data_IF_178372289549
#
_entry.id   IF_178372289549
#
_cell.length_a   1.000
_cell.length_b   1.000
_cell.length_c   1.000
_cell.angle_alpha   90.00
_cell.angle_beta   90.00
_cell.angle_gamma   90.00
#
_symmetry.space_group_name_H-M   'P 1'
#
loop_
_entity.id
_entity.type
_entity.pdbx_description
1 polymer ?
#
# COMPACT_ATOMS: atom_id res chain seq x y z
N UNK A 1 32.89 15.16 9.53
CA UNK A 1 32.83 14.22 10.87
C UNK A 1 31.72 14.39 11.00
N UNK A 2 31.64 15.21 12.32
CA UNK A 2 30.54 15.33 13.22
C UNK A 2 28.83 15.75 12.26
N UNK A 3 29.26 17.06 11.22
CA UNK A 3 27.85 17.41 10.42
C UNK A 3 27.57 16.15 9.12
N UNK A 4 28.81 15.41 8.72
CA UNK A 4 28.40 14.68 7.91
C UNK A 4 27.65 12.85 8.58
N UNK A 5 27.99 12.73 9.49
CA UNK A 5 27.06 11.57 10.16
C UNK A 5 25.81 11.94 10.27
N UNK A 6 25.37 13.24 10.76
CA UNK A 6 24.30 13.94 11.49
C UNK A 6 23.46 13.62 9.99
N UNK A 7 24.46 14.35 8.65
CA UNK A 7 23.36 14.32 7.43
C UNK A 7 23.01 12.82 7.04
N UNK A 8 23.92 11.66 7.57
CA UNK A 8 23.98 10.40 6.38
C UNK A 8 23.04 9.95 7.68
N UNK A 9 22.47 10.31 8.68
CA UNK A 9 21.50 9.83 9.59
C UNK A 9 20.19 10.57 9.13
N UNK A 10 20.23 11.73 8.54
CA UNK A 10 18.87 12.25 8.39
C UNK A 10 18.37 11.95 6.97
N UNK A 11 19.41 11.41 6.26
CA UNK A 11 18.92 10.36 4.85
C UNK A 11 18.84 8.95 4.93
N UNK A 12 18.82 8.53 6.48
CA UNK A 12 18.20 7.12 6.52
C UNK A 12 19.19 6.10 6.11
N UNK A 13 20.42 6.26 5.83
CA UNK A 13 21.69 5.48 5.61
C UNK A 13 21.90 4.35 6.43
N UNK A 14 21.57 4.59 7.65
CA UNK A 14 21.27 3.62 9.07
C UNK A 14 20.64 2.39 9.08
N UNK A 15 19.65 2.05 7.89
CA UNK A 15 18.70 1.73 8.20
C UNK A 15 17.58 1.40 9.34
N UNK A 16 16.53 0.60 9.62
CA UNK A 16 15.44 0.93 10.25
C UNK A 16 15.24 -0.30 11.15
N UNK A 17 14.84 -0.02 12.29
CA UNK A 17 14.44 -0.91 13.07
C UNK A 17 13.26 -1.58 13.35
N UNK A 18 12.25 -0.97 12.82
CA UNK A 18 10.83 -1.16 12.70
C UNK A 18 10.27 -2.63 12.29
N UNK A 19 9.80 -3.06 12.59
CA UNK A 19 8.71 -4.30 12.35
C UNK A 19 7.17 -4.10 12.33
N UNK A 20 6.80 -5.19 11.75
CA UNK A 20 5.49 -5.17 11.29
C UNK A 20 5.10 -4.26 10.51
N UNK A 21 6.06 -3.03 9.76
CA UNK A 21 5.67 -1.96 8.80
C UNK A 21 5.59 -2.56 7.56
N UNK A 22 4.85 -1.28 6.86
CA UNK A 22 4.59 -1.53 5.66
C UNK A 22 5.98 -0.14 4.88
N UNK A 23 6.70 -1.18 3.89
CA UNK A 23 7.33 -1.01 2.84
C UNK A 23 6.95 0.23 1.79
N UNK A 24 7.19 1.15 1.55
CA UNK A 24 6.66 2.10 -0.03
C UNK A 24 7.48 2.46 -0.81
N UNK A 25 8.05 1.53 -2.03
CA UNK A 25 9.02 1.64 -2.77
C UNK A 25 8.06 2.69 -4.30
N UNK A 26 8.90 4.06 -3.87
CA UNK A 26 8.36 5.38 -4.46
C UNK A 26 7.27 6.45 -3.93
N UNK A 27 7.46 7.72 -4.15
CA UNK A 27 7.06 8.58 -3.28
C UNK A 27 6.43 9.55 -3.75
N UNK A 28 5.44 9.28 -5.21
CA UNK A 28 5.06 9.85 -6.07
C UNK A 28 3.63 9.96 -5.70
N UNK A 29 2.61 10.81 -6.26
CA UNK A 29 1.32 10.35 -6.60
C UNK A 29 0.59 9.25 -5.82
N UNK A 30 0.50 8.05 -6.39
CA UNK A 30 0.29 6.73 -5.77
C UNK A 30 0.82 6.64 -4.50
N UNK A 31 2.28 6.26 -4.40
CA UNK A 31 2.85 6.40 -2.65
C UNK A 31 2.55 7.35 -2.11
N UNK A 32 2.89 8.84 -2.62
CA UNK A 32 2.35 9.64 -1.74
C UNK A 32 1.12 9.61 -1.11
N UNK A 33 -0.32 8.89 -1.60
CA UNK A 33 -1.26 8.46 -1.37
C UNK A 33 -1.57 7.56 -0.26
N UNK A 34 -0.23 6.75 -0.54
CA UNK A 34 -0.21 5.40 0.13
C UNK A 34 0.32 5.26 1.86
N UNK A 35 1.30 6.05 1.61
CA UNK A 35 1.26 6.63 3.07
C UNK A 35 0.51 7.51 4.30
N UNK A 36 0.21 8.17 3.36
CA UNK A 36 -0.90 8.96 4.56
C UNK A 36 -1.75 8.23 4.89
N UNK A 37 -2.42 7.16 3.94
CA UNK A 37 -3.48 6.33 4.58
C UNK A 37 -2.99 5.16 5.12
N UNK A 38 -1.89 4.71 5.32
CA UNK A 38 -1.25 4.06 5.88
C UNK A 38 -0.98 4.47 7.37
N UNK A 39 -0.43 5.90 7.26
CA UNK A 39 -0.31 6.16 8.42
C UNK A 39 -1.41 6.93 9.44
N UNK A 40 -2.68 7.05 8.48
CA UNK A 40 -4.17 7.27 9.39
C UNK A 40 -4.20 6.56 9.54
N UNK A 41 -4.21 4.79 8.95
CA UNK A 41 -4.64 3.70 9.95
C UNK A 41 -3.84 3.65 10.94
N UNK A 42 -2.89 3.58 11.36
CA UNK A 42 -1.70 3.58 12.59
C UNK A 42 -0.92 2.53 12.26
N UNK A 43 -0.44 2.49 10.97
CA UNK A 43 0.73 1.30 10.86
C UNK A 43 2.11 2.40 10.77
N UNK A 44 2.90 1.68 10.72
CA UNK A 44 4.28 2.03 10.41
C UNK A 44 4.47 1.86 9.39
N UNK A 45 5.46 2.62 8.85
CA UNK A 45 6.01 2.95 7.84
C UNK A 45 7.70 3.43 7.22
N UNK A 46 8.15 2.26 6.49
CA UNK A 46 9.40 2.69 5.77
C UNK A 46 9.48 2.88 4.05
N UNK A 47 9.55 4.07 4.15
CA UNK A 47 9.41 4.95 2.83
C UNK A 47 10.85 5.07 1.50
N UNK A 48 11.17 4.19 0.64
CA UNK A 48 12.26 4.47 -0.16
C UNK A 48 11.76 5.85 -1.79
N UNK A 49 12.41 7.06 -1.41
CA UNK A 49 11.64 7.79 -2.22
C UNK A 49 13.30 7.96 -3.09
N UNK A 50 12.95 8.20 -4.91
CA UNK A 50 14.02 8.99 -6.07
C UNK A 50 14.49 10.29 -5.78
N UNK A 51 13.99 11.00 -5.03
CA UNK A 51 14.30 12.84 -4.70
C UNK A 51 14.32 12.75 -3.36
N UNK A 52 15.78 12.86 -2.78
CA UNK A 52 16.08 13.18 -1.19
C UNK A 52 15.74 14.54 -1.07
N UNK A 53 15.46 15.48 -1.62
CA UNK A 53 14.76 16.99 -1.50
C UNK A 53 13.51 16.38 -0.83
N UNK A 54 13.26 14.97 -1.20
CA UNK A 54 11.37 14.90 -0.45
C UNK A 54 11.12 14.63 1.12
N UNK A 55 12.58 13.94 1.47
CA UNK A 55 12.78 12.94 2.61
C UNK A 55 12.43 14.19 3.38
N UNK A 56 12.84 15.22 3.74
CA UNK A 56 12.19 16.26 5.01
C UNK A 56 10.75 16.39 4.76
N UNK A 57 9.91 16.37 4.43
CA UNK A 57 8.70 16.44 3.64
C UNK A 57 8.46 15.00 4.38
N UNK A 58 8.47 14.00 4.10
CA UNK A 58 8.42 12.98 4.66
C UNK A 58 8.16 12.46 6.06
N UNK A 59 9.79 12.91 6.79
CA UNK A 59 9.56 12.90 7.70
C UNK A 59 8.92 13.77 8.88
N UNK A 60 8.42 14.78 8.61
CA UNK A 60 7.25 15.35 9.44
C UNK A 60 5.78 14.64 9.37
N UNK A 61 5.50 13.79 8.80
CA UNK A 61 4.39 13.12 8.66
C UNK A 61 3.73 12.52 9.84
N UNK A 62 5.35 11.64 10.36
CA UNK A 62 5.13 11.09 11.84
C UNK A 62 6.30 10.68 12.49
N UNK A 63 6.56 10.55 14.08
CA UNK A 63 7.21 10.18 14.56
C UNK A 63 8.17 9.06 14.18
N UNK A 64 9.78 9.18 14.46
CA UNK A 64 10.68 8.09 13.85
C UNK A 64 10.43 6.73 14.42
N UNK A 65 9.01 6.55 15.26
CA UNK A 65 8.71 4.85 16.06
C UNK A 65 8.05 4.63 15.02
N UNK A 66 7.52 5.43 14.21
CA UNK A 66 6.57 5.18 13.23
C UNK A 66 6.86 5.40 11.41
N UNK A 67 7.97 5.99 11.40
CA UNK A 67 7.92 6.37 10.11
C UNK A 67 9.41 6.70 10.20
N UNK A 68 10.11 5.65 8.79
CA UNK A 68 11.27 5.92 8.50
C UNK A 68 11.37 6.31 7.06
N UNK A 69 12.31 6.62 6.31
CA UNK A 69 12.58 7.23 4.94
C UNK A 69 13.95 7.21 4.38
N UNK A 70 14.10 6.86 3.63
CA UNK A 70 15.66 7.13 2.86
C UNK A 70 15.10 7.10 1.16
N UNK A 71 16.36 7.60 0.63
CA UNK A 71 16.70 7.59 -0.94
C UNK A 71 17.90 7.05 -1.53
N UNK A 72 17.14 6.37 -2.71
CA UNK A 72 18.03 6.15 -3.89
C UNK A 72 17.33 6.01 -5.24
N UNK A 73 18.02 5.79 -6.25
CA UNK A 73 17.53 5.65 -7.36
C UNK A 73 16.80 4.15 -7.45
N UNK A 74 17.57 3.17 -7.04
CA UNK A 74 17.27 1.55 -6.91
C UNK A 74 16.75 1.05 -5.78
N UNK A 75 16.24 0.15 -6.06
CA UNK A 75 15.60 -0.98 -4.36
C UNK A 75 16.94 -2.55 -4.75
N UNK A 76 18.40 -2.10 -4.61
CA UNK A 76 19.16 -2.89 -4.24
C UNK A 76 18.98 -3.39 -2.86
N UNK A 77 19.26 -4.86 -2.89
CA UNK A 77 19.16 -5.52 -1.69
C UNK A 77 19.54 -5.22 -0.72
N UNK A 78 20.78 -4.27 -0.31
CA UNK A 78 21.13 -3.20 0.65
C UNK A 78 20.06 -2.09 0.70
N UNK A 79 19.31 -1.80 0.07
CA UNK A 79 18.78 -0.58 -0.14
C UNK A 79 17.18 -1.60 0.89
N UNK A 80 17.00 -2.59 0.45
CA UNK A 80 15.84 -3.40 1.14
C UNK A 80 16.35 -4.41 2.03
N UNK A 81 17.24 -3.88 2.70
CA UNK A 81 17.60 -4.51 3.79
C UNK A 81 17.64 -3.35 5.12
N UNK A 82 17.80 -2.28 4.46
CA UNK A 82 17.83 -0.48 4.94
C UNK A 82 16.45 -0.24 5.22
N UNK A 83 15.14 -0.56 4.74
CA UNK A 83 14.10 -0.54 4.66
C UNK A 83 13.38 -1.53 5.54
N UNK A 84 14.31 -2.43 6.42
CA UNK A 84 13.76 -3.24 6.99
C UNK A 84 12.49 -4.48 6.43
N UNK A 85 12.66 -4.85 4.88
CA UNK A 85 12.18 -5.86 4.45
C UNK A 85 11.78 -7.23 4.90
N UNK A 86 12.64 -7.76 5.46
CA UNK A 86 12.78 -8.85 6.08
C UNK A 86 11.98 -9.45 7.25
N UNK A 87 11.01 -7.96 7.70
CA UNK A 87 10.22 -7.77 9.22
C UNK A 87 8.94 -7.27 8.54
N UNK A 88 8.83 -6.86 7.32
CA UNK A 88 8.10 -5.86 7.16
C UNK A 88 6.75 -6.77 7.12
N UNK A 89 5.81 -6.61 7.04
CA UNK A 89 3.93 -7.11 6.38
C UNK A 89 3.39 -7.31 5.85
N UNK A 90 4.09 -5.79 4.78
CA UNK A 90 3.77 -6.09 3.25
C UNK A 90 5.04 -4.36 2.68
N UNK A 91 5.01 -4.95 1.26
CA UNK A 91 5.49 -3.70 0.32
C UNK A 91 4.68 -3.56 -0.57
N UNK A 92 4.66 -2.13 -0.77
CA UNK A 92 3.66 -1.52 -2.25
C UNK A 92 5.15 -0.87 -3.01
N UNK A 93 4.63 -1.27 -4.51
CA UNK A 93 5.74 -1.32 -5.17
C UNK A 93 5.07 0.11 -6.19
N UNK A 94 5.43 1.35 -6.41
CA UNK A 94 4.46 2.49 -6.94
C UNK A 94 5.57 3.40 -7.65
N UNK A 95 6.80 3.17 -8.07
CA UNK A 95 7.60 4.00 -8.66
C UNK A 95 6.78 4.70 -10.19
N UNK A 96 7.41 5.82 -10.55
CA UNK A 96 6.87 6.12 -12.29
C UNK A 96 7.69 5.27 -13.11
N UNK A 97 8.45 4.13 -13.13
CA UNK A 97 8.75 3.36 -14.05
C UNK A 97 8.16 2.09 -13.82
N UNK A 98 7.57 1.23 -14.48
CA UNK A 98 6.94 -0.23 -14.42
C UNK A 98 8.04 -1.01 -14.15
N UNK A 99 9.17 -0.77 -15.08
CA UNK A 99 10.46 -1.54 -15.57
C UNK A 99 11.52 -1.53 -13.76
N UNK A 100 11.73 -0.52 -13.12
CA UNK A 100 12.31 -0.39 -11.94
C UNK A 100 10.88 -1.09 -11.07
N UNK A 101 9.48 -1.00 -11.13
CA UNK A 101 8.69 -1.25 -9.87
C UNK A 101 8.91 -3.36 -10.46
N UNK A 102 9.00 -3.57 -11.17
CA UNK A 102 9.48 -5.24 -11.51
C UNK A 102 10.75 -5.37 -11.25
N UNK A 103 11.31 -5.18 -11.25
CA UNK A 103 12.96 -5.35 -10.31
C UNK A 103 12.95 -5.54 -8.96
N UNK A 104 12.34 -4.22 -8.47
CA UNK A 104 11.83 -4.20 -6.90
C UNK A 104 11.03 -5.12 -6.67
N UNK A 105 9.88 -5.70 -7.06
CA UNK A 105 9.10 -6.71 -6.68
C UNK A 105 10.13 -7.84 -7.23
N UNK A 106 10.60 -8.48 -7.87
CA UNK A 106 11.41 -9.69 -8.08
C UNK A 106 12.34 -9.37 -6.78
N UNK A 107 13.30 -8.53 -6.33
CA UNK A 107 14.35 -7.65 -5.25
C UNK A 107 13.84 -8.47 -3.84
N UNK A 108 12.78 -7.77 -3.85
CA UNK A 108 11.81 -7.70 -2.65
C UNK A 108 11.38 -9.72 -2.35
N UNK A 109 11.02 -9.88 -3.33
CA UNK A 109 10.22 -11.50 -3.63
C UNK A 109 12.06 -12.38 -3.24
N UNK A 110 12.88 -12.13 -3.99
CA UNK A 110 14.24 -12.90 -3.19
C UNK A 110 14.54 -12.41 -1.78
N UNK A 111 14.40 -11.63 -0.96
CA UNK A 111 15.03 -11.20 0.22
C UNK A 111 13.93 -11.78 1.27
N UNK A 112 12.20 -11.88 0.66
CA UNK A 112 11.49 -12.10 1.40
C UNK A 112 10.75 -12.58 0.80
N UNK A 113 10.30 -14.33 0.37
CA UNK A 113 9.74 -14.98 -0.35
C UNK A 113 8.01 -15.28 0.23
N UNK A 114 8.08 -14.65 1.25
CA UNK A 114 6.65 -14.91 2.06
C UNK A 114 5.25 -13.46 2.30
N UNK A 115 6.74 -12.03 1.87
CA UNK A 115 5.93 -10.86 2.33
C UNK A 115 4.94 -10.66 1.25
N UNK A 116 4.08 -10.10 1.58
CA UNK A 116 2.82 -9.47 0.53
C UNK A 116 3.78 -8.43 -0.18
N UNK A 117 3.33 -9.08 -1.85
CA UNK A 117 3.75 -7.81 -2.35
C UNK A 117 2.55 -7.15 -3.09
N UNK A 118 2.59 -5.62 -3.21
CA UNK A 118 1.47 -5.26 -3.83
C UNK A 118 2.46 -4.35 -5.23
N UNK A 119 1.99 -4.16 -6.20
CA UNK A 119 2.76 -3.43 -7.28
C UNK A 119 1.93 -2.72 -8.20
N UNK A 120 1.99 -1.42 -8.20
CA UNK A 120 1.22 -0.04 -8.92
C UNK A 120 2.31 -0.37 -10.61
N UNK A 121 0.78 -0.29 -11.74
CA UNK A 121 1.44 -0.65 -12.38
C UNK A 121 0.69 0.74 -13.48
N UNK A 122 1.65 1.33 -14.61
CA UNK A 122 1.12 2.49 -15.51
C UNK A 122 0.89 1.70 -16.88
N UNK A 123 1.12 0.32 -17.26
CA UNK A 123 1.36 -0.56 -18.85
C UNK A 123 0.84 -1.75 -18.57
N UNK A 124 -0.66 -1.64 -18.78
CA UNK A 124 -1.69 -3.10 -18.45
C UNK A 124 -1.14 -4.22 -18.29
N UNK A 125 0.39 -4.50 -19.59
CA UNK A 125 0.50 -5.63 -20.55
C UNK A 125 1.78 -5.96 -19.67
N UNK A 126 2.53 -5.96 -18.29
CA UNK A 126 3.30 -6.36 -17.27
C UNK A 126 1.97 -6.50 -16.05
N UNK A 127 1.07 -6.81 -16.62
CA UNK A 127 0.23 -6.96 -15.30
C UNK A 127 0.18 -8.98 -15.06
N UNK A 128 0.53 -9.54 -16.45
CA UNK A 128 0.92 -10.89 -16.43
C UNK A 128 2.57 -11.63 -16.03
N UNK A 129 2.92 -10.82 -16.81
CA UNK A 129 4.64 -10.83 -15.75
C UNK A 129 4.74 -11.02 -14.07
N UNK A 130 4.33 -9.76 -13.81
CA UNK A 130 4.41 -9.23 -12.53
C UNK A 130 3.62 -10.75 -11.38
N UNK A 131 2.42 -11.07 -11.90
CA UNK A 131 2.12 -12.28 -11.60
C UNK A 131 2.63 -13.71 -11.41
N UNK A 132 3.50 -14.27 -12.71
CA UNK A 132 4.61 -14.85 -12.85
C UNK A 132 5.42 -14.88 -11.56
N UNK A 133 5.97 -13.48 -11.72
CA UNK A 133 6.91 -13.21 -10.40
C UNK A 133 6.62 -13.33 -9.25
N UNK A 134 5.48 -13.87 -8.78
CA UNK A 134 4.70 -13.78 -7.48
C UNK A 134 4.46 -12.74 -6.88
N UNK A 135 4.13 -11.41 -7.56
CA UNK A 135 3.47 -10.60 -7.06
C UNK A 135 2.23 -10.84 -6.19
N UNK A 136 1.74 -10.73 -5.12
CA UNK A 136 0.82 -10.82 -4.58
C UNK A 136 -0.61 -10.10 -4.98
N UNK A 137 -0.35 -8.67 -5.39
CA UNK A 137 -1.53 -7.91 -5.70
C UNK A 137 -1.14 -6.89 -6.83
N UNK A 138 -1.37 -6.65 -8.24
CA UNK A 138 -1.37 -6.07 -9.12
C UNK A 138 -2.27 -4.92 -9.32
N UNK A 139 -2.63 -3.73 -9.30
CA UNK A 139 -2.99 -2.24 -9.49
C UNK A 139 -3.25 -1.44 -10.42
N UNK A 140 -3.82 -0.84 -10.99
CA UNK A 140 -3.77 -0.22 -12.21
C UNK A 140 -4.15 1.52 -11.48
N UNK A 141 -4.06 2.76 -10.49
CA UNK A 141 -4.34 3.55 -9.99
C UNK A 141 -4.90 4.47 -11.28
N UNK A 142 -4.17 4.64 -12.20
CA UNK A 142 -4.63 5.41 -13.21
C UNK A 142 -5.24 4.89 -14.34
N UNK A 143 -6.08 3.78 -14.28
CA UNK A 143 -7.22 3.43 -14.98
C UNK A 143 -8.43 3.54 -14.18
N UNK A 144 -8.48 3.46 -12.96
CA UNK A 144 -8.84 3.17 -12.16
C UNK A 144 -9.66 4.96 -11.92
N UNK A 145 -8.98 5.60 -11.75
CA UNK A 145 -9.20 7.55 -11.60
C UNK A 145 -9.91 7.81 -13.14
N UNK A 146 -9.52 7.08 -14.00
CA UNK A 146 -9.50 7.65 -15.67
C UNK A 146 -10.79 7.04 -15.79
N UNK A 147 -11.38 5.62 -15.37
CA UNK A 147 -13.12 5.25 -14.97
C UNK A 147 -13.97 6.18 -14.04
N UNK A 148 -13.20 6.89 -13.56
CA UNK A 148 -13.94 7.57 -12.18
C UNK A 148 -14.16 9.16 -13.24
N UNK A 149 -13.34 9.62 -13.23
CA UNK A 149 -12.99 11.02 -14.22
C UNK A 149 -14.75 10.68 -15.21
N UNK A 150 -14.44 9.80 -16.22
CA UNK A 150 -15.50 9.45 -17.12
C UNK A 150 -16.66 9.43 -16.28
N UNK A 151 -17.04 8.26 -15.55
CA UNK A 151 -18.14 8.39 -14.87
C UNK A 151 -18.63 9.58 -14.22
N UNK A 152 -17.88 10.59 -13.53
CA UNK A 152 -18.63 11.54 -13.30
C UNK A 152 -19.16 12.96 -14.12
N UNK A 153 -18.93 12.21 -15.66
CA UNK A 153 -19.55 13.39 -16.70
C UNK A 153 -20.75 12.86 -16.88
N UNK A 154 -21.38 11.76 -16.39
CA UNK A 154 -22.78 11.25 -16.98
C UNK A 154 -23.49 10.81 -15.11
N UNK A 155 -22.48 10.29 -14.05
CA UNK A 155 -22.91 10.15 -12.74
C UNK A 155 -22.07 10.64 -11.61
N UNK A 156 -21.93 12.34 -11.26
CA UNK A 156 -21.60 12.76 -10.34
C UNK A 156 -21.47 12.37 -9.10
N UNK A 157 -22.11 11.63 -8.41
CA UNK A 157 -22.10 10.82 -7.15
C UNK A 157 -21.21 9.45 -7.34
N UNK A 158 -20.82 8.84 -8.05
CA UNK A 158 -20.68 7.71 -8.12
C UNK A 158 -18.81 7.72 -7.56
N UNK A 159 -18.15 8.81 -8.24
CA UNK A 159 -16.84 9.41 -7.46
C UNK A 159 -16.74 9.76 -5.96
N UNK A 160 -17.75 10.35 -5.86
CA UNK A 160 -17.97 10.70 -4.49
C UNK A 160 -17.81 9.41 -3.40
N UNK A 161 -19.27 8.53 -3.66
CA UNK A 161 -19.30 7.41 -2.63
C UNK A 161 -18.19 6.47 -2.96
N UNK A 162 -17.12 6.36 -4.15
CA UNK A 162 -16.19 5.40 -3.95
C UNK A 162 -15.02 6.32 -3.14
N UNK A 163 -14.87 8.08 -3.08
CA UNK A 163 -14.13 8.21 -2.52
C UNK A 163 -14.54 8.11 -1.03
N UNK A 164 -15.26 8.06 -0.51
CA UNK A 164 -15.53 8.46 0.82
C UNK A 164 -15.57 7.07 1.57
N UNK A 165 -15.68 5.68 0.59
CA UNK A 165 -15.48 4.13 1.04
C UNK A 165 -14.00 4.36 1.05
N UNK A 166 -13.51 4.70 0.62
CA UNK A 166 -11.77 4.22 0.11
C UNK A 166 -10.87 4.93 1.14
N UNK A 167 -11.26 5.91 2.18
CA UNK A 167 -10.46 6.49 2.60
C UNK A 167 -11.09 6.11 4.51
N UNK A 168 -9.80 6.06 5.24
CA UNK A 168 -10.27 5.98 6.69
C UNK A 168 -10.22 7.06 7.48
N UNK A 169 -9.89 8.34 6.59
CA UNK A 169 -9.90 9.34 7.37
C UNK A 169 -11.41 10.10 7.78
N UNK A 170 -12.26 9.72 6.62
CA UNK A 170 -13.65 10.20 6.77
C UNK A 170 -14.85 8.78 6.92
N UNK A 171 -15.68 8.15 7.65
CA UNK A 171 -16.63 7.80 8.19
C UNK A 171 -16.86 6.36 7.82
N UNK A 172 -17.01 5.86 6.60
CA UNK A 172 -17.31 4.91 6.16
C UNK A 172 -16.39 3.99 5.45
N UNK A 173 -15.97 3.11 6.63
CA UNK A 173 -14.67 2.05 5.79
C UNK A 173 -15.50 0.67 5.78
N UNK A 174 -14.95 0.01 4.32
CA UNK A 174 -14.73 -1.33 3.45
C UNK A 174 -14.05 -1.81 4.39
N UNK A 175 -14.32 -2.84 5.01
CA UNK A 175 -13.31 -4.27 5.86
C UNK A 175 -14.06 -5.41 5.39
N UNK A 176 -12.90 -6.01 5.44
CA UNK A 176 -13.00 -7.75 5.26
C UNK A 176 -12.79 -8.35 6.37
N UNK A 177 -14.29 -9.25 6.40
CA UNK A 177 -13.93 -10.23 7.42
C UNK A 177 -14.13 -11.29 7.09
N UNK A 178 -12.81 -12.18 7.13
CA UNK A 178 -12.57 -13.90 6.95
C UNK A 178 -13.85 -14.82 7.79
N UNK A 179 -14.64 -15.69 7.18
CA UNK A 179 -15.55 -15.98 8.13
C UNK A 179 -14.71 -17.84 8.15
N UNK A 180 -15.35 -17.91 9.40
CA UNK A 180 -14.94 -19.37 9.65
C UNK A 180 -16.20 -20.02 9.26
N UNK A 181 -15.85 -21.84 9.80
CA UNK A 181 -17.26 -22.58 9.76
C UNK A 181 -18.53 -22.09 10.99
N UNK A 182 -17.46 -21.53 12.10
CA UNK A 182 -18.53 -21.47 13.27
C UNK A 182 -19.07 -19.81 12.90
N UNK A 183 -18.95 -19.24 12.62
CA UNK A 183 -19.40 -17.48 12.09
C UNK A 183 -20.90 -18.17 11.13
N UNK A 184 -21.69 -17.31 11.96
CA UNK A 184 -23.12 -17.71 12.19
C UNK A 184 -23.71 -17.64 10.33
N UNK A 185 -23.21 -16.94 9.72
CA UNK A 185 -23.30 -16.17 8.41
C UNK A 185 -22.70 -17.71 7.32
N UNK A 186 -21.72 -18.37 8.13
CA UNK A 186 -21.12 -18.98 6.51
C UNK A 186 -21.71 -20.13 6.03
N UNK A 187 -23.14 -20.32 6.50
CA UNK A 187 -24.13 -21.63 5.92
C UNK A 187 -25.07 -20.74 5.44
N UNK A 188 -25.39 -19.95 5.35
CA UNK A 188 -26.67 -18.47 4.77
C UNK A 188 -26.25 -18.69 3.34
N UNK A 189 -27.40 -18.25 2.51
CA UNK A 189 -27.23 -17.48 1.38
C UNK A 189 -26.82 -16.11 1.38
N UNK A 190 -26.36 -15.54 0.74
CA UNK A 190 -26.02 -14.15 0.65
C UNK A 190 -27.02 -13.44 0.80
N UNK A 191 -28.38 -13.40 0.51
CA UNK A 191 -29.10 -12.51 0.70
C UNK A 191 -29.76 -13.02 2.18
N UNK A 192 -29.59 -13.83 2.89
CA UNK A 192 -30.33 -14.22 4.41
C UNK A 192 -28.85 -13.40 5.37
N UNK A 193 -27.81 -13.73 4.76
CA UNK A 193 -26.05 -13.16 5.58
C UNK A 193 -26.49 -11.66 5.76
N UNK A 194 -26.69 -11.32 4.37
CA UNK A 194 -27.01 -9.59 4.28
C UNK A 194 -28.17 -9.16 5.15
N UNK A 195 -29.22 -9.93 5.43
CA UNK A 195 -30.05 -9.76 6.23
C UNK A 195 -29.72 -9.99 7.55
N UNK A 196 -28.73 -10.82 8.14
CA UNK A 196 -28.55 -10.90 9.58
C UNK A 196 -27.60 -10.13 9.78
N UNK A 197 -26.28 -9.89 9.08
CA UNK A 197 -25.65 -9.01 8.71
C UNK A 197 -25.92 -6.96 9.17
N UNK A 198 -26.83 -6.79 8.32
CA UNK A 198 -27.29 -5.56 8.46
C UNK A 198 -28.32 -5.73 10.03
N UNK A 199 -29.24 -6.37 10.47
CA UNK A 199 -30.07 -6.46 11.31
C UNK A 199 -29.01 -6.82 12.97
N UNK A 200 -27.88 -6.33 12.35
CA UNK A 200 -26.72 -6.98 14.22
C UNK A 200 -26.03 -5.78 14.06
N UNK A 201 -25.27 -4.98 13.05
CA UNK A 201 -24.27 -4.53 12.78
C UNK A 201 -24.50 -3.37 11.88
N UNK A 202 -25.78 -2.99 11.22
CA UNK A 202 -26.01 -1.94 10.54
C UNK A 202 -24.91 -1.70 8.81
N UNK A 203 -24.63 -2.67 9.14
CA UNK A 203 -23.08 -2.67 7.95
C UNK A 203 -24.26 -3.15 6.43
N UNK A 204 -23.24 -2.49 5.33
CA UNK A 204 -23.47 -3.28 4.56
C UNK A 204 -22.48 -4.36 4.01
N UNK A 205 -23.30 -5.43 3.34
CA UNK A 205 -22.29 -6.74 2.99
C UNK A 205 -22.60 -5.89 1.31
N UNK A 206 -21.14 -6.04 0.73
CA UNK A 206 -20.99 -5.35 -0.45
C UNK A 206 -20.48 -6.46 -1.56
N UNK A 207 -20.19 -7.53 -1.13
CA UNK A 207 -20.09 -9.08 -1.38
C UNK A 207 -19.25 -9.93 -1.20
N UNK A 208 -19.05 -10.65 -1.57
CA UNK A 208 -18.06 -12.07 -0.81
C UNK A 208 -16.97 -12.74 -2.00
N UNK A 209 -15.72 -13.07 -1.57
CA UNK A 209 -14.81 -13.58 -2.22
C UNK A 209 -14.35 -15.03 -1.56
N UNK A 210 -13.95 -16.26 -2.67
CA UNK A 210 -12.89 -17.37 -2.34
C UNK A 210 -11.99 -17.78 -3.08
#
# INVERSE_FOLDING_TARGET
>A
MVGEEAQQRQLGTFGTDLRDHVVVIGYAGVGQAAVRELLAQGEKVAVLTQTPETIPNIRVLAPENRLFATYESEATPEVLERLGVRNASAVIVCTTDDSLNLVAAISVRALNPDLRVVVSITRPELRQTLKAAGVTYVTSPGDLGGRLCASASFRPEIPNVIEDLTTTVRGFDITEYILSDTTPITRQTLPEAERLVRAQTDCLVLGYAR
#
